data_IF_123319576004
#
_entry.id   IF_123319576004
#
_cell.length_a   1.000
_cell.length_b   1.000
_cell.length_c   1.000
_cell.angle_alpha   90.00
_cell.angle_beta   90.00
_cell.angle_gamma   90.00
#
_symmetry.space_group_name_H-M   'P 1'
#
loop_
_entity.id
_entity.type
_entity.pdbx_description
1 polymer ?
#
# COMPACT_ATOMS: atom_id res chain seq x y z
N UNK A 1 -22.99 -36.35 2.97
CA UNK A 1 -23.70 -36.56 1.41
C UNK A 1 -22.90 -35.20 1.08
N UNK A 2 -22.56 -34.90 0.04
CA UNK A 2 -22.17 -33.91 -0.88
C UNK A 2 -23.62 -33.14 -1.34
N UNK A 3 -24.29 -32.07 -0.61
CA UNK A 3 -25.10 -31.08 -0.79
C UNK A 3 -24.97 -30.91 -2.71
N UNK A 4 -25.75 -30.85 -3.66
CA UNK A 4 -25.81 -30.88 -4.62
C UNK A 4 -25.51 -29.29 -5.17
N UNK A 5 -24.60 -28.67 -5.14
CA UNK A 5 -24.48 -26.79 -5.28
C UNK A 5 -24.71 -26.45 -6.40
N UNK A 6 -25.91 -25.73 -7.15
CA UNK A 6 -25.86 -25.11 -8.17
C UNK A 6 -24.98 -23.94 -8.49
N UNK A 7 -23.79 -24.29 -8.92
CA UNK A 7 -23.26 -23.22 -8.86
C UNK A 7 -23.66 -21.77 -9.95
N UNK A 8 -23.83 -20.73 -9.55
CA UNK A 8 -24.78 -19.36 -10.29
C UNK A 8 -23.26 -18.49 -10.42
N UNK A 9 -23.14 -18.31 -11.67
CA UNK A 9 -21.49 -17.51 -11.77
C UNK A 9 -22.20 -15.65 -11.49
N UNK A 10 -21.57 -15.34 -10.95
CA UNK A 10 -21.10 -13.92 -11.17
C UNK A 10 -20.61 -13.64 -12.16
N UNK A 11 -21.63 -12.90 -13.05
CA UNK A 11 -20.32 -12.49 -14.39
C UNK A 11 -20.04 -10.85 -14.20
N UNK A 12 -20.63 -10.25 -13.61
CA UNK A 12 -20.07 -9.24 -13.22
C UNK A 12 -18.89 -8.95 -12.44
N UNK A 13 -18.68 -10.51 -11.08
CA UNK A 13 -17.14 -10.08 -10.75
C UNK A 13 -16.39 -10.69 -11.82
N UNK A 14 -16.63 -11.69 -12.58
CA UNK A 14 -15.70 -12.20 -13.83
C UNK A 14 -15.40 -11.16 -14.57
N UNK A 15 -15.94 -9.56 -15.06
CA UNK A 15 -16.01 -8.61 -15.78
C UNK A 15 -15.31 -7.82 -14.35
N UNK A 16 -15.29 -7.40 -13.09
CA UNK A 16 -14.25 -7.17 -12.76
C UNK A 16 -12.89 -7.32 -12.38
N UNK A 17 -12.71 -9.29 -12.39
CA UNK A 17 -11.57 -9.66 -12.44
C UNK A 17 -10.80 -9.39 -13.86
N UNK A 18 -11.55 -9.63 -15.03
CA UNK A 18 -10.70 -9.09 -16.12
C UNK A 18 -9.99 -7.73 -16.31
N UNK A 19 -11.03 -6.75 -15.50
CA UNK A 19 -10.50 -5.76 -15.85
C UNK A 19 -9.68 -5.05 -15.01
N UNK A 20 -8.90 -6.01 -13.84
CA UNK A 20 -8.60 -5.66 -12.71
C UNK A 20 -7.20 -6.57 -12.89
N UNK A 21 -6.79 -7.40 -14.40
CA UNK A 21 -5.70 -7.62 -15.18
C UNK A 21 -5.60 -9.14 -14.99
N UNK A 22 -6.89 -9.85 -15.01
CA UNK A 22 -7.43 -11.13 -14.85
C UNK A 22 -8.12 -12.06 -16.02
N UNK A 23 -7.51 -11.39 -16.78
CA UNK A 23 -8.15 -11.51 -18.46
C UNK A 23 -7.98 -13.23 -18.96
N UNK A 24 -7.07 -13.68 -18.34
CA UNK A 24 -6.71 -14.84 -18.77
C UNK A 24 -7.44 -16.31 -18.09
N UNK A 25 -8.72 -16.03 -16.92
CA UNK A 25 -9.24 -16.58 -16.27
C UNK A 25 -9.83 -18.20 -16.89
N UNK A 26 -10.36 -17.61 -18.16
CA UNK A 26 -11.31 -18.84 -18.77
C UNK A 26 -10.33 -19.66 -19.52
N UNK A 27 -8.95 -19.16 -19.69
CA UNK A 27 -8.33 -20.21 -20.30
C UNK A 27 -7.95 -21.25 -19.63
N UNK A 28 -7.86 -21.15 -18.22
CA UNK A 28 -7.72 -22.66 -17.41
C UNK A 28 -8.61 -24.08 -17.35
N UNK A 29 -8.05 -25.11 -17.90
CA UNK A 29 -8.36 -26.24 -18.15
C UNK A 29 -8.11 -27.49 -16.38
N UNK A 30 -7.45 -26.38 -15.88
CA UNK A 30 -7.58 -27.67 -14.64
C UNK A 30 -6.11 -28.94 -14.30
N UNK A 31 -4.77 -28.58 -14.96
CA UNK A 31 -4.18 -29.75 -15.78
C UNK A 31 -3.22 -29.55 -13.66
N UNK A 32 -3.35 -28.88 -13.00
CA UNK A 32 -2.38 -28.74 -12.01
C UNK A 32 -1.24 -27.98 -12.40
N UNK A 33 -0.23 -27.81 -13.51
CA UNK A 33 1.17 -27.98 -13.44
C UNK A 33 1.41 -26.49 -12.61
N UNK A 34 0.45 -25.19 -12.41
CA UNK A 34 0.94 -24.40 -11.92
C UNK A 34 1.06 -24.28 -9.95
N UNK A 35 0.23 -25.22 -9.72
CA UNK A 35 0.33 -26.01 -8.23
C UNK A 35 1.70 -26.69 -8.10
N UNK A 36 1.89 -27.66 -8.61
CA UNK A 36 2.96 -28.23 -8.64
C UNK A 36 3.91 -27.68 -8.72
N UNK A 37 4.54 -26.62 -9.40
CA UNK A 37 5.86 -26.16 -10.14
C UNK A 37 5.96 -24.71 -9.09
N UNK A 38 4.78 -24.21 -8.16
CA UNK A 38 4.55 -23.49 -6.88
C UNK A 38 5.51 -23.87 -5.43
N UNK A 39 6.91 -23.48 -5.49
CA UNK A 39 7.70 -23.36 -3.99
C UNK A 39 6.91 -23.42 -2.87
N UNK A 40 6.13 -22.63 -3.29
CA UNK A 40 5.49 -21.76 -1.85
C UNK A 40 3.84 -22.39 -1.61
N UNK A 41 3.47 -23.13 -2.47
CA UNK A 41 2.43 -23.94 -2.41
C UNK A 41 2.07 -25.14 -1.24
N UNK A 42 1.51 -24.84 -0.02
CA UNK A 42 1.41 -25.76 1.17
C UNK A 42 0.96 -26.92 0.23
N UNK A 43 1.38 -28.59 1.23
CA UNK A 43 1.84 -29.46 0.68
C UNK A 43 -0.43 -30.27 0.59
N UNK A 44 -0.57 -29.88 1.42
CA UNK A 44 -2.39 -30.06 1.92
C UNK A 44 -3.13 -29.47 1.28
N UNK A 45 -2.65 -28.43 1.01
CA UNK A 45 -3.60 -27.02 0.19
C UNK A 45 -3.20 -26.24 -0.96
N UNK A 46 -2.89 -26.80 -2.08
CA UNK A 46 -2.19 -26.02 -3.11
C UNK A 46 -3.08 -25.27 -3.53
N UNK A 47 -2.17 -24.09 -4.15
CA UNK A 47 -2.73 -22.82 -5.16
C UNK A 47 -2.00 -22.91 -6.33
N UNK A 48 -2.24 -22.06 -7.43
CA UNK A 48 -3.25 -21.54 -7.36
C UNK A 48 -4.59 -22.18 -8.22
N UNK A 49 -4.54 -23.83 -8.52
CA UNK A 49 -5.58 -24.01 -9.57
C UNK A 49 -7.17 -24.03 -8.72
N UNK A 50 -7.04 -24.51 -7.73
CA UNK A 50 -8.43 -24.05 -7.34
C UNK A 50 -8.87 -22.69 -7.19
N UNK A 51 -7.80 -21.39 -7.00
CA UNK A 51 -8.64 -20.24 -7.52
C UNK A 51 -8.69 -19.85 -8.66
N UNK A 52 -8.03 -20.83 -9.83
CA UNK A 52 -8.52 -20.28 -10.89
C UNK A 52 -10.01 -21.01 -11.59
N UNK A 53 -10.11 -22.11 -11.21
CA UNK A 53 -11.53 -22.50 -11.52
C UNK A 53 -12.76 -21.80 -10.75
N UNK A 54 -11.92 -21.42 -9.79
CA UNK A 54 -13.11 -20.52 -8.87
C UNK A 54 -13.59 -19.02 -9.71
N UNK A 55 -12.59 -18.38 -9.93
CA UNK A 55 -12.38 -17.37 -10.98
C UNK A 55 -13.19 -17.07 -12.17
N UNK A 56 -12.62 -18.63 -12.61
CA UNK A 56 -13.68 -18.65 -14.08
C UNK A 56 -14.99 -18.82 -13.71
N UNK A 57 -15.41 -19.67 -12.98
CA UNK A 57 -16.93 -19.48 -12.80
C UNK A 57 -17.73 -18.71 -12.03
N UNK A 58 -17.25 -17.52 -11.77
CA UNK A 58 -17.33 -15.56 -10.56
C UNK A 58 -17.40 -16.64 -9.06
N UNK A 59 -16.94 -17.60 -8.89
CA UNK A 59 -17.06 -17.85 -7.34
C UNK A 59 -16.70 -16.77 -6.33
N UNK A 60 -17.33 -15.35 -6.14
CA UNK A 60 -16.84 -14.23 -5.51
C UNK A 60 -16.72 -14.37 -3.70
N UNK A 61 -17.27 -15.18 -3.39
CA UNK A 61 -16.93 -15.07 -1.82
C UNK A 61 -16.14 -15.88 -1.48
N UNK A 62 -16.13 -17.53 -2.30
CA UNK A 62 -14.48 -18.06 -2.22
C UNK A 62 -13.44 -18.06 -2.59
N UNK A 63 -13.13 -16.76 -3.22
CA UNK A 63 -12.13 -15.83 -3.62
C UNK A 63 -12.05 -15.16 -2.58
N UNK A 64 -13.26 -14.06 -2.28
CA UNK A 64 -12.60 -12.62 -1.71
C UNK A 64 -12.38 -13.19 -0.03
N UNK A 65 -12.81 -14.42 0.22
CA UNK A 65 -12.63 -15.32 1.99
C UNK A 65 -11.66 -16.09 1.80
N UNK A 66 -10.92 -16.07 1.09
CA UNK A 66 -9.44 -16.99 0.67
C UNK A 66 -8.39 -16.35 1.00
N UNK A 67 -7.91 -16.99 2.02
CA UNK A 67 -6.55 -16.50 2.66
C UNK A 67 -5.47 -17.07 1.77
N UNK A 68 -5.54 -17.72 0.61
CA UNK A 68 -4.38 -18.61 0.03
C UNK A 68 -3.85 -17.56 -1.24
N UNK A 69 -4.85 -16.62 -1.90
CA UNK A 69 -4.56 -15.61 -2.48
C UNK A 69 -3.35 -14.54 -2.07
N UNK A 70 -3.24 -14.14 -0.77
CA UNK A 70 -2.47 -13.60 -0.04
C UNK A 70 -0.86 -14.36 0.14
N UNK A 71 -1.23 -15.33 0.60
CA UNK A 71 0.25 -16.31 0.45
C UNK A 71 1.09 -16.35 -0.87
N UNK A 72 0.86 -16.10 -2.12
CA UNK A 72 1.06 -15.81 -3.54
C UNK A 72 1.85 -14.61 -3.47
N UNK A 73 3.21 -14.50 -3.84
CA UNK A 73 4.13 -13.42 -4.67
C UNK A 73 3.73 -13.11 -5.61
N UNK A 74 3.15 -13.37 -6.82
CA UNK A 74 2.80 -13.06 -7.83
C UNK A 74 4.34 -13.03 -8.54
N UNK A 75 4.90 -14.63 -8.48
CA UNK A 75 6.15 -14.44 -9.08
C UNK A 75 5.96 -14.78 -10.73
N UNK A 76 4.93 -15.25 -11.04
CA UNK A 76 4.97 -15.62 -12.26
C UNK A 76 5.54 -17.18 -13.30
N UNK A 77 6.22 -17.99 -12.44
CA UNK A 77 6.90 -19.11 -12.84
C UNK A 77 5.31 -19.87 -12.74
N UNK A 78 4.43 -19.88 -12.27
CA UNK A 78 3.11 -20.53 -12.17
C UNK A 78 2.53 -19.72 -14.11
N UNK A 79 2.55 -18.56 -14.53
CA UNK A 79 2.11 -18.46 -15.71
C UNK A 79 3.12 -18.46 -16.57
N UNK A 80 4.41 -18.60 -16.66
CA UNK A 80 5.33 -19.05 -18.06
C UNK A 80 4.92 -20.78 -18.15
N UNK A 81 5.00 -21.32 -17.45
CA UNK A 81 4.75 -22.95 -17.32
C UNK A 81 3.19 -23.44 -17.47
N UNK A 82 2.58 -22.66 -18.26
CA UNK A 82 1.21 -22.76 -18.40
C UNK A 82 0.86 -22.72 -19.52
N UNK A 83 0.34 -24.29 -20.01
CA UNK A 83 0.35 -25.05 -21.40
C UNK A 83 -0.45 -24.51 -21.83
N UNK A 84 -1.31 -23.39 -21.63
CA UNK A 84 -2.60 -22.48 -22.20
C UNK A 84 -2.20 -21.23 -22.22
N UNK A 85 -1.12 -20.96 -21.56
CA UNK A 85 -0.88 -19.45 -21.55
C UNK A 85 -1.99 -19.25 -20.87
N UNK A 86 -2.58 -19.33 -20.00
CA UNK A 86 -3.37 -18.57 -18.37
C UNK A 86 -2.12 -18.29 -17.44
N UNK A 87 -2.61 -17.24 -17.02
CA UNK A 87 -1.48 -16.19 -16.06
C UNK A 87 -2.18 -16.16 -14.62
N UNK A 88 -2.10 -17.30 -13.88
CA UNK A 88 -2.57 -17.88 -12.58
C UNK A 88 -2.34 -16.19 -11.70
N UNK A 89 -0.91 -16.14 -12.07
CA UNK A 89 -0.22 -15.02 -10.81
C UNK A 89 -1.01 -13.73 -11.16
N UNK A 90 -1.22 -13.24 -12.25
CA UNK A 90 -2.43 -12.09 -12.76
C UNK A 90 -3.59 -12.11 -11.88
N UNK A 91 -4.12 -13.31 -12.70
CA UNK A 91 -5.61 -13.88 -11.84
C UNK A 91 -5.41 -13.59 -10.48
N UNK A 92 -4.62 -13.78 -9.67
CA UNK A 92 -4.61 -14.05 -8.37
C UNK A 92 -4.08 -12.65 -7.91
N UNK A 93 -3.49 -11.84 -8.50
CA UNK A 93 -3.58 -10.26 -8.23
C UNK A 93 -4.59 -9.96 -8.61
N UNK A 94 -5.47 -9.93 -10.01
CA UNK A 94 -6.81 -9.01 -9.90
C UNK A 94 -7.83 -9.00 -8.78
N UNK A 95 -7.85 -10.71 -8.11
CA UNK A 95 -8.65 -11.24 -6.91
C UNK A 95 -8.06 -10.36 -5.85
N UNK A 96 -6.61 -10.68 -5.53
CA UNK A 96 -6.29 -9.68 -4.11
C UNK A 96 -6.87 -7.97 -4.29
N UNK A 97 -7.14 -8.11 -5.63
CA UNK A 97 -7.04 -6.56 -5.75
C UNK A 97 -9.35 -5.87 -6.09
N UNK A 98 -9.87 -6.71 -6.05
CA UNK A 98 -11.13 -7.05 -5.87
C UNK A 98 -11.16 -7.25 -4.22
N UNK A 99 -10.80 -8.14 -3.62
CA UNK A 99 -10.98 -7.74 -2.58
C UNK A 99 -10.58 -6.94 -1.51
N UNK A 100 -9.66 -6.19 -1.59
CA UNK A 100 -9.04 -4.78 -1.15
C UNK A 100 -10.61 -3.64 -1.01
N UNK A 101 -10.98 -4.26 -2.29
CA UNK A 101 -11.90 -3.40 -2.78
C UNK A 101 -13.42 -3.56 -1.75
N UNK A 102 -13.60 -5.03 -1.31
CA UNK A 102 -14.16 -5.45 -0.99
C UNK A 102 -14.55 -5.45 0.25
N UNK A 103 -13.65 -4.96 1.05
CA UNK A 103 -13.62 -4.70 2.55
C UNK A 103 -13.12 -3.57 2.63
N UNK A 104 -12.29 -2.37 1.91
CA UNK A 104 -12.20 -1.59 2.24
C UNK A 104 -13.39 -0.46 2.18
N UNK A 105 -13.57 0.49 3.18
CA UNK A 105 -14.76 1.72 2.92
C UNK A 105 -14.18 2.93 3.19
N UNK A 106 -14.66 3.86 2.55
CA UNK A 106 -16.57 3.72 1.99
C UNK A 106 -16.29 3.33 0.18
N UNK A 107 -16.85 2.72 -0.41
CA UNK A 107 -17.05 2.24 -1.67
C UNK A 107 -16.61 2.94 -2.95
N UNK A 108 -17.57 3.94 -2.61
CA UNK A 108 -17.30 5.57 -3.82
C UNK A 108 -15.55 5.51 -3.48
N UNK A 109 -15.03 5.66 -2.84
CA UNK A 109 -14.25 6.03 -2.96
C UNK A 109 -12.89 4.52 -3.46
N UNK A 110 -13.25 3.32 -2.81
CA UNK A 110 -12.33 2.02 -3.21
C UNK A 110 -12.73 2.13 -4.78
N UNK A 111 -13.89 2.23 -5.53
CA UNK A 111 -13.87 1.93 -6.92
C UNK A 111 -13.31 3.58 -7.47
N UNK A 112 -13.13 4.20 -6.94
CA UNK A 112 -13.05 5.62 -7.60
C UNK A 112 -11.37 5.30 -7.55
N UNK A 113 -10.58 5.25 -7.09
CA UNK A 113 -9.11 4.49 -6.98
C UNK A 113 -8.54 3.75 -7.56
N UNK A 114 -9.44 2.60 -8.07
CA UNK A 114 -9.83 1.70 -9.21
C UNK A 114 -9.43 2.02 -10.47
N UNK A 115 -10.47 3.25 -10.87
CA UNK A 115 -10.89 3.93 -11.92
C UNK A 115 -9.85 4.76 -12.81
N UNK A 116 -9.15 4.95 -13.82
CA UNK A 116 -8.27 5.76 -14.38
C UNK A 116 -8.90 6.50 -15.14
N UNK A 117 -9.84 6.74 -15.01
CA UNK A 117 -10.90 7.56 -15.72
C UNK A 117 -10.72 8.74 -14.22
N UNK A 118 -10.74 8.84 -13.48
CA UNK A 118 -11.01 9.31 -12.06
C UNK A 118 -9.66 9.80 -11.57
N UNK A 119 -8.97 9.78 -12.08
CA UNK A 119 -7.39 9.80 -11.30
C UNK A 119 -6.98 11.29 -11.56
N UNK A 120 -7.34 12.14 -12.68
CA UNK A 120 -7.57 13.57 -12.52
C UNK A 120 -7.85 14.07 -11.97
N UNK A 121 -9.21 13.82 -11.55
CA UNK A 121 -9.96 14.29 -10.42
C UNK A 121 -9.31 13.71 -8.97
N UNK A 122 -8.99 13.06 -8.55
CA UNK A 122 -8.41 12.63 -7.66
C UNK A 122 -7.08 13.50 -6.69
N UNK A 123 -6.31 13.58 -8.34
CA UNK A 123 -4.98 14.16 -7.50
C UNK A 123 -5.62 16.01 -8.02
N UNK A 124 -6.48 16.22 -8.83
CA UNK A 124 -7.27 18.04 -8.67
C UNK A 124 -7.71 18.02 -6.98
N UNK A 125 -8.03 17.09 -6.17
CA UNK A 125 -8.68 17.44 -4.79
C UNK A 125 -7.69 17.86 -4.00
N UNK A 126 -6.48 17.38 -3.75
CA UNK A 126 -5.66 17.97 -2.83
C UNK A 126 -4.43 19.02 -3.64
N UNK A 127 -4.23 18.53 -4.69
CA UNK A 127 -3.55 19.77 -5.48
C UNK A 127 -4.28 21.29 -5.26
N UNK A 128 -5.65 21.34 -5.82
CA UNK A 128 -6.63 22.53 -5.47
C UNK A 128 -6.82 22.58 -3.49
N UNK A 129 -6.92 21.82 -2.87
CA UNK A 129 -6.56 21.54 -1.31
C UNK A 129 -5.34 22.52 -1.27
N UNK A 130 -4.34 22.13 -1.11
CA UNK A 130 -2.76 22.88 -0.71
C UNK A 130 -2.67 23.92 -1.72
N UNK A 131 -3.37 24.63 -2.63
CA UNK A 131 -2.99 25.52 -3.61
C UNK A 131 -4.33 26.77 -2.58
N UNK A 132 -5.34 26.06 -1.97
CA UNK A 132 -6.34 27.31 -1.16
C UNK A 132 -5.31 27.80 0.10
N UNK A 133 -4.64 26.09 0.95
CA UNK A 133 -4.23 26.26 2.44
C UNK A 133 -2.71 27.13 1.72
N UNK A 134 -1.78 27.24 0.91
CA UNK A 134 -0.70 28.52 0.51
C UNK A 134 -1.71 29.82 0.03
N UNK A 135 -2.12 29.80 -0.46
CA UNK A 135 -3.24 31.27 -0.79
C UNK A 135 -3.46 31.75 0.64
N UNK A 136 -4.03 31.02 1.72
CA UNK A 136 -4.49 31.44 3.49
C UNK A 136 -3.16 32.07 4.17
N UNK A 137 -2.08 30.93 3.92
CA UNK A 137 -1.22 31.21 4.25
C UNK A 137 -0.30 32.17 4.17
N UNK A 138 -0.31 32.78 2.86
CA UNK A 138 0.32 33.42 2.52
C UNK A 138 0.08 35.12 2.31
N UNK A 139 -1.44 34.73 2.49
CA UNK A 139 -2.41 36.07 1.95
C UNK A 139 -2.88 36.63 3.66
N UNK A 140 -3.17 36.15 4.43
CA UNK A 140 -4.33 35.90 5.53
C UNK A 140 -3.32 35.76 6.66
N UNK A 141 -1.52 35.56 6.61
CA UNK A 141 -0.93 35.21 7.87
C UNK A 141 -1.45 35.78 9.24
N UNK A 142 -1.24 37.43 9.16
CA UNK A 142 -1.55 38.48 10.51
C UNK A 142 -2.39 37.37 10.99
N UNK A 143 -3.59 37.49 10.38
CA UNK A 143 -5.33 37.04 10.46
C UNK A 143 -5.26 36.04 11.30
N UNK A 144 -4.92 34.93 10.64
CA UNK A 144 -4.20 33.72 11.04
C UNK A 144 -3.71 33.74 12.60
N UNK A 145 -2.60 34.23 12.85
CA UNK A 145 -2.19 34.43 13.92
C UNK A 145 -2.76 35.18 15.10
N UNK A 146 -3.57 35.83 14.74
CA UNK A 146 -4.79 36.72 15.64
C UNK A 146 -5.93 35.93 16.04
N UNK A 147 -6.11 34.45 15.15
CA UNK A 147 -6.91 34.14 15.57
C UNK A 147 -6.50 32.42 16.43
N UNK A 148 -5.37 32.30 16.36
CA UNK A 148 -4.61 31.32 17.13
C UNK A 148 -4.21 31.66 18.43
N UNK A 149 -3.50 32.70 18.31
CA UNK A 149 -3.24 33.61 19.78
C UNK A 149 -4.64 33.62 20.76
N UNK A 150 -6.30 33.48 20.02
CA UNK A 150 -6.65 33.28 20.93
C UNK A 150 -7.01 31.96 21.61
N UNK A 151 -6.07 30.92 20.94
CA UNK A 151 -6.65 29.72 21.53
C UNK A 151 -5.00 29.45 22.23
N UNK A 152 -4.18 30.68 22.54
CA UNK A 152 -2.74 29.85 23.09
C UNK A 152 -1.97 29.78 22.23
N UNK A 153 -2.11 29.36 20.79
CA UNK A 153 -1.19 28.76 19.96
C UNK A 153 -0.56 29.36 19.26
N UNK A 154 0.58 29.43 18.73
CA UNK A 154 1.21 29.76 17.43
C UNK A 154 0.64 29.74 16.18
N UNK A 155 0.56 30.38 15.29
CA UNK A 155 0.40 30.39 13.94
C UNK A 155 1.25 28.74 13.28
N UNK A 156 2.24 29.01 13.85
CA UNK A 156 3.24 28.20 13.25
C UNK A 156 4.12 27.58 13.91
N UNK A 157 4.65 25.78 13.98
CA UNK A 157 5.12 25.61 14.75
C UNK A 157 7.24 25.62 14.79
N UNK A 158 6.82 26.42 13.43
CA UNK A 158 8.46 27.08 13.53
C UNK A 158 8.38 28.49 14.88
N UNK A 159 9.91 27.98 15.17
CA UNK A 159 10.23 28.72 16.36
C UNK A 159 10.79 30.80 15.38
N UNK A 160 10.47 31.51 16.66
CA UNK A 160 11.36 32.99 16.40
C UNK A 160 11.98 33.53 15.78
N UNK A 161 12.85 33.08 14.77
CA UNK A 161 13.62 33.38 14.03
C UNK A 161 13.76 32.36 12.77
N UNK A 162 13.24 31.47 13.20
CA UNK A 162 13.38 29.99 11.82
C UNK A 162 12.58 30.45 11.14
N UNK A 163 11.25 31.07 11.08
CA UNK A 163 10.84 31.69 9.91
C UNK A 163 11.39 32.50 8.69
N UNK A 164 12.51 32.87 9.03
CA UNK A 164 13.80 33.71 8.10
C UNK A 164 15.01 32.41 7.52
N UNK A 165 14.82 31.28 8.12
CA UNK A 165 16.01 30.49 7.81
C UNK A 165 14.85 29.33 7.02
N UNK A 166 13.90 28.61 7.09
CA UNK A 166 12.80 27.93 6.36
C UNK A 166 11.81 28.47 5.78
N UNK A 167 11.88 29.39 4.56
CA UNK A 167 11.15 29.63 3.39
C UNK A 167 9.76 29.06 3.27
N UNK A 168 9.88 27.46 3.73
CA UNK A 168 8.70 27.17 3.09
C UNK A 168 7.53 26.72 4.81
N UNK A 169 8.17 27.71 5.47
CA UNK A 169 7.07 28.02 7.08
C UNK A 169 6.26 29.43 6.80
N UNK A 170 6.90 29.75 5.73
CA UNK A 170 5.97 30.70 5.03
C UNK A 170 4.72 30.48 4.33
N UNK A 171 5.09 29.36 3.56
CA UNK A 171 4.25 29.33 2.41
C UNK A 171 3.11 27.97 2.83
N UNK A 172 3.30 27.53 3.95
CA UNK A 172 2.64 26.33 4.43
C UNK A 172 2.41 26.37 5.97
N UNK A 173 1.83 26.92 6.49
CA UNK A 173 1.59 26.65 8.37
C UNK A 173 1.34 25.26 8.58
N UNK A 174 2.74 25.14 9.39
CA UNK A 174 2.42 23.27 9.95
C UNK A 174 0.98 22.51 10.67
N UNK A 175 0.19 23.84 11.01
CA UNK A 175 -0.82 23.67 11.45
C UNK A 175 -1.96 23.25 10.54
N UNK A 176 -1.82 23.64 9.26
CA UNK A 176 -2.43 23.23 8.06
C UNK A 176 -2.19 22.09 7.36
N UNK A 177 -0.99 21.56 7.37
CA UNK A 177 -0.55 20.23 7.15
C UNK A 177 -1.12 19.09 7.93
N UNK A 178 -0.96 19.78 9.87
CA UNK A 178 -1.38 18.15 10.58
C UNK A 178 -3.35 18.35 10.36
N UNK A 179 -3.89 19.39 10.60
CA UNK A 179 -5.05 19.70 10.50
C UNK A 179 -5.62 18.40 8.87
N UNK A 180 -4.66 18.24 8.15
CA UNK A 180 -4.98 17.39 6.89
C UNK A 180 -4.68 16.20 7.29
N UNK A 181 -3.22 15.61 7.47
CA UNK A 181 -2.78 14.74 7.18
C UNK A 181 -2.88 14.27 8.90
N UNK A 182 -3.09 14.26 9.53
CA UNK A 182 -3.59 13.68 11.00
C UNK A 182 -5.10 13.19 11.00
N UNK A 183 -6.41 14.03 10.86
CA UNK A 183 -7.71 13.49 10.39
C UNK A 183 -6.89 12.30 9.32
N UNK A 184 -6.96 12.12 7.73
CA UNK A 184 -6.24 11.49 7.34
C UNK A 184 -6.06 10.47 7.40
N UNK A 185 -4.68 10.16 7.85
CA UNK A 185 -4.03 8.95 8.48
C UNK A 185 -4.77 8.18 9.75
N UNK A 186 -5.70 8.74 10.59
CA UNK A 186 -6.53 8.53 11.53
C UNK A 186 -7.51 7.75 10.85
N UNK A 187 -8.59 7.92 9.41
CA UNK A 187 -9.21 7.94 9.06
C UNK A 187 -9.13 5.92 8.29
N UNK A 188 -7.47 6.83 7.30
CA UNK A 188 -6.71 4.93 6.76
C UNK A 188 -6.54 4.69 7.80
N UNK A 189 -6.52 4.53 9.28
CA UNK A 189 -5.73 3.30 10.25
C UNK A 189 -7.08 2.84 10.91
N UNK A 190 -8.40 3.27 10.62
CA UNK A 190 -9.64 3.60 11.03
C UNK A 190 -10.19 2.31 9.40
N UNK A 191 -9.68 2.86 8.89
CA UNK A 191 -10.69 2.01 7.71
C UNK A 191 -9.29 0.55 7.56
N UNK A 192 -8.05 0.44 7.76
CA UNK A 192 -7.81 -0.40 7.76
C UNK A 192 -8.12 -1.27 9.40
N UNK A 193 -8.17 -0.91 10.01
CA UNK A 193 -8.62 -1.79 11.24
C UNK A 193 -10.32 -2.53 11.03
N UNK A 194 -10.49 -1.98 9.99
CA UNK A 194 -12.62 -2.23 9.91
C UNK A 194 -12.28 -3.50 9.44
N UNK A 195 -11.34 -3.23 7.42
CA UNK A 195 -11.21 -3.91 6.95
C UNK A 195 -10.72 -5.44 7.05
N UNK A 196 -9.34 -5.17 8.04
CA UNK A 196 -8.62 -6.67 8.46
C UNK A 196 -9.54 -7.54 9.45
N UNK A 197 -10.68 -6.15 10.37
CA UNK A 197 -11.27 -6.85 11.40
C UNK A 197 -11.98 -8.11 10.50
N UNK A 198 -12.75 -7.74 9.25
CA UNK A 198 -13.85 -8.06 8.74
C UNK A 198 -13.22 -9.42 7.53
N UNK A 199 -11.93 -9.10 7.17
CA UNK A 199 -11.40 -9.98 6.38
C UNK A 199 -11.10 -11.13 7.04
N UNK A 200 -10.37 -11.43 8.62
CA UNK A 200 -9.66 -11.95 8.97
C UNK A 200 -11.10 -12.36 9.75
N UNK A 201 -11.99 -12.41 9.90
CA UNK A 201 -13.17 -13.31 10.10
C UNK A 201 -14.17 -13.84 9.32
N UNK A 202 -13.85 -13.77 7.79
CA UNK A 202 -14.19 -13.96 6.86
C UNK A 202 -13.25 -14.98 6.46
N UNK A 203 -11.89 -15.41 6.62
CA UNK A 203 -11.12 -16.21 6.46
C UNK A 203 -11.33 -17.23 7.10
N UNK A 204 -11.85 -17.13 8.58
CA UNK A 204 -12.02 -17.74 9.65
C UNK A 204 -13.00 -18.87 9.54
N UNK A 205 -14.33 -18.21 9.11
CA UNK A 205 -15.47 -18.83 8.85
C UNK A 205 -15.45 -19.55 7.65
N UNK A 206 -14.46 -19.12 6.44
CA UNK A 206 -14.54 -19.93 5.15
C UNK A 206 -13.16 -21.17 5.87
N UNK A 207 -12.28 -21.38 6.55
CA UNK A 207 -11.63 -22.05 7.04
C UNK A 207 -12.08 -23.33 8.14
N UNK A 208 -13.14 -22.73 8.89
CA UNK A 208 -14.31 -23.93 9.79
C UNK A 208 -15.09 -24.78 8.35
N UNK A 209 -15.86 -23.88 7.89
CA UNK A 209 -16.27 -24.23 6.74
C UNK A 209 -15.95 -25.60 5.45
N UNK A 210 -14.63 -25.17 5.12
CA UNK A 210 -13.61 -25.91 4.57
C UNK A 210 -12.77 -27.16 5.18
N UNK A 211 -13.18 -26.93 6.78
CA UNK A 211 -12.62 -28.03 7.77
C UNK A 211 -11.04 -27.98 7.77
N UNK A 212 -10.48 -26.28 7.58
CA UNK A 212 -8.67 -26.05 7.92
C UNK A 212 -8.08 -26.01 9.23
N UNK A 213 -9.80 -26.18 9.70
CA UNK A 213 -9.15 -25.53 11.83
C UNK A 213 -9.85 -26.07 12.43
N UNK A 214 -9.92 -26.45 13.40
CA UNK A 214 -10.28 -27.40 14.65
C UNK A 214 -11.04 -26.60 15.26
N UNK A 215 -10.82 -24.92 15.35
CA UNK A 215 -10.87 -23.91 16.05
C UNK A 215 -12.19 -23.28 15.62
N UNK A 216 -13.49 -23.75 16.34
CA UNK A 216 -14.80 -23.03 16.06
C UNK A 216 -14.92 -21.53 15.93
N UNK A 217 -14.04 -21.16 16.66
CA UNK A 217 -13.86 -19.25 17.13
C UNK A 217 -12.68 -19.09 17.23
N UNK A 218 -12.45 -17.60 17.47
CA UNK A 218 -11.18 -16.77 16.95
C UNK A 218 -10.63 -16.51 18.35
N UNK A 219 -9.78 -17.14 18.43
CA UNK A 219 -8.83 -16.73 19.90
C UNK A 219 -7.49 -15.29 19.54
N UNK A 220 -7.98 -14.08 19.46
CA UNK A 220 -7.29 -12.91 19.06
C UNK A 220 -5.84 -12.83 19.87
N UNK A 221 -6.15 -13.76 20.95
CA UNK A 221 -4.53 -13.37 21.59
C UNK A 221 -3.80 -14.60 21.15
N UNK A 222 -3.58 -15.86 21.02
CA UNK A 222 -3.20 -16.58 19.95
C UNK A 222 -3.00 -15.94 18.87
N UNK A 223 -3.54 -15.83 17.79
CA UNK A 223 -3.59 -15.11 16.52
C UNK A 223 -2.60 -13.72 16.79
N UNK A 224 -2.55 -13.16 17.77
CA UNK A 224 -1.65 -11.80 18.02
C UNK A 224 -0.24 -12.78 17.93
N UNK A 225 -0.02 -13.90 18.91
CA UNK A 225 1.55 -14.34 18.61
C UNK A 225 1.93 -15.26 17.62
N UNK A 226 0.77 -15.67 16.81
CA UNK A 226 0.97 -15.59 15.52
C UNK A 226 1.67 -14.96 14.96
N UNK A 227 1.13 -13.19 14.75
CA UNK A 227 1.60 -12.21 14.18
C UNK A 227 2.84 -11.81 14.33
N UNK A 228 3.02 -11.87 15.68
CA UNK A 228 4.74 -12.13 16.07
C UNK A 228 5.88 -12.80 15.88
N UNK A 229 5.45 -14.24 15.67
CA UNK A 229 5.82 -14.90 14.76
C UNK A 229 6.56 -14.86 13.09
N UNK A 230 5.76 -14.48 12.64
CA UNK A 230 5.58 -14.06 11.12
C UNK A 230 6.29 -12.87 10.98
N UNK A 231 6.42 -11.97 11.92
CA UNK A 231 7.27 -10.66 11.42
C UNK A 231 8.56 -10.73 10.78
N UNK A 232 9.21 -11.45 11.68
CA UNK A 232 10.86 -12.08 11.06
C UNK A 232 10.73 -12.31 9.43
N UNK A 233 9.88 -13.69 9.45
CA UNK A 233 9.45 -14.33 7.97
C UNK A 233 8.97 -12.83 7.09
N UNK A 234 8.29 -12.04 7.11
CA UNK A 234 7.66 -10.68 6.74
C UNK A 234 8.74 -9.88 6.12
N UNK A 235 9.86 -9.51 7.10
CA UNK A 235 10.66 -8.18 6.89
C UNK A 235 11.90 -9.22 6.01
N UNK A 236 12.48 -10.32 6.27
CA UNK A 236 13.53 -10.95 5.51
C UNK A 236 13.08 -11.23 4.30
N UNK A 237 12.00 -11.27 4.24
CA UNK A 237 11.37 -11.71 2.75
C UNK A 237 12.02 -13.22 2.01
N UNK A 238 12.57 -14.18 2.82
CA UNK A 238 13.23 -15.12 2.54
C UNK A 238 12.76 -15.82 1.42
N UNK A 239 11.34 -15.97 1.82
CA UNK A 239 11.12 -17.04 0.22
C UNK A 239 10.67 -16.01 -0.99
N UNK A 240 10.81 -14.89 -1.00
CA UNK A 240 11.09 -14.07 -2.13
C UNK A 240 12.07 -14.59 -2.98
N UNK A 241 13.07 -15.31 -2.81
CA UNK A 241 14.07 -15.74 -3.66
C UNK A 241 13.78 -16.93 -4.21
N UNK A 242 13.07 -18.15 -4.18
CA UNK A 242 12.44 -19.36 -4.30
C UNK A 242 12.02 -19.17 -5.36
N UNK A 243 11.03 -17.92 -6.20
CA UNK A 243 11.15 -18.15 -7.10
C UNK A 243 11.67 -17.70 -8.44
N UNK A 244 11.59 -17.77 -9.69
CA UNK A 244 12.95 -17.68 -10.70
C UNK A 244 12.08 -16.69 -11.69
N UNK A 245 11.11 -16.71 -11.81
CA UNK A 245 10.90 -15.92 -13.42
C UNK A 245 11.02 -14.38 -13.19
N UNK A 246 11.03 -14.09 -11.74
CA UNK A 246 10.76 -12.53 -11.52
C UNK A 246 11.99 -12.34 -10.25
N UNK A 247 13.00 -12.99 -10.55
CA UNK A 247 13.94 -12.78 -9.17
C UNK A 247 14.37 -11.21 -8.92
N UNK A 248 14.66 -10.38 -10.67
CA UNK A 248 14.88 -9.17 -10.56
C UNK A 248 14.20 -8.12 -10.39
N UNK A 249 13.04 -8.64 -9.46
CA UNK A 249 12.00 -7.58 -8.79
C UNK A 249 12.29 -7.49 -7.34
N UNK A 250 13.12 -8.39 -6.58
CA UNK A 250 13.27 -8.50 -5.11
C UNK A 250 14.10 -7.63 -4.69
N UNK A 251 15.44 -7.08 -5.11
CA UNK A 251 16.08 -6.09 -4.39
C UNK A 251 15.53 -4.66 -5.03
N UNK A 252 14.79 -4.43 -6.20
CA UNK A 252 13.98 -3.29 -5.80
C UNK A 252 12.87 -2.58 -4.88
N UNK A 253 12.09 -3.87 -4.56
CA UNK A 253 11.02 -4.38 -3.94
C UNK A 253 11.49 -4.23 -2.39
N UNK A 254 12.42 -4.55 -1.54
CA UNK A 254 13.20 -4.75 -0.26
C UNK A 254 13.75 -3.52 -0.57
N UNK A 255 13.99 -2.19 -1.17
CA UNK A 255 14.58 -0.88 -0.97
C UNK A 255 13.55 -0.02 -0.27
N UNK A 256 12.76 -0.14 -1.83
CA UNK A 256 11.48 0.36 -1.00
C UNK A 256 10.77 0.22 -0.08
N UNK A 257 10.69 -1.18 0.27
CA UNK A 257 10.04 -1.47 1.44
C UNK A 257 10.91 -0.94 3.04
N UNK A 258 12.11 -0.84 2.61
CA UNK A 258 12.79 -0.87 3.98
C UNK A 258 13.29 1.18 4.27
N UNK A 259 12.76 1.64 2.85
CA UNK A 259 12.72 3.27 2.66
C UNK A 259 11.52 3.35 3.36
N UNK A 260 10.34 2.89 2.82
CA UNK A 260 8.93 3.48 3.31
C UNK A 260 8.89 3.00 5.48
N UNK A 261 9.83 2.14 6.07
CA UNK A 261 9.95 1.84 7.01
C UNK A 261 11.23 2.86 7.78
N UNK A 262 11.99 3.12 6.98
CA UNK A 262 13.06 4.18 7.58
C UNK A 262 12.16 5.49 7.63
N UNK A 263 11.41 6.18 6.79
CA UNK A 263 11.08 7.18 6.07
C UNK A 263 9.52 7.61 7.60
N UNK A 264 8.84 6.53 7.48
CA UNK A 264 7.73 6.33 8.54
C UNK A 264 8.47 6.42 9.84
N UNK A 265 9.59 5.21 10.30
CA UNK A 265 10.66 6.28 11.65
C UNK A 265 10.90 7.58 11.47
N UNK A 266 11.42 7.74 10.71
CA UNK A 266 11.73 9.62 10.83
C UNK A 266 11.05 10.67 11.13
N UNK A 267 9.82 9.99 10.46
CA UNK A 267 8.88 10.58 10.50
C UNK A 267 8.12 10.92 12.07
N UNK A 268 7.97 9.53 12.45
CA UNK A 268 7.67 9.47 13.91
C UNK A 268 8.30 9.98 14.83
N UNK A 269 9.85 9.86 14.88
CA UNK A 269 10.78 10.76 15.24
C UNK A 269 10.55 12.15 15.10
N UNK A 270 10.37 12.85 14.15
CA UNK A 270 10.29 14.13 13.83
C UNK A 270 8.76 14.74 14.98
N UNK A 271 7.62 13.76 15.05
CA UNK A 271 6.31 14.14 15.43
C UNK A 271 7.21 14.24 17.08
N UNK A 272 7.15 13.18 17.85
CA UNK A 272 7.70 13.44 19.00
C UNK A 272 8.75 14.32 19.49
N UNK A 273 9.70 14.48 18.59
CA UNK A 273 10.56 16.06 18.86
C UNK A 273 9.68 17.32 18.91
N UNK A 274 8.95 17.38 17.53
CA UNK A 274 7.98 18.51 17.58
C UNK A 274 6.79 18.74 18.92
N UNK A 275 6.00 17.76 19.21
CA UNK A 275 5.06 17.68 19.98
C UNK A 275 5.61 17.22 21.58
N UNK A 276 6.26 16.31 22.10
CA UNK A 276 6.80 16.00 23.20
C UNK A 276 7.88 16.19 23.74
N UNK A 277 8.87 16.69 23.01
CA UNK A 277 10.06 17.26 23.25
C UNK A 277 10.44 18.58 22.99
N UNK A 278 9.09 19.16 22.19
CA UNK A 278 9.26 20.50 22.33
C UNK A 278 10.39 21.36 21.30
N UNK A 279 11.09 20.60 20.31
CA UNK A 279 12.36 20.62 19.69
C UNK A 279 11.71 20.56 18.39
N UNK A 280 11.98 21.54 17.62
CA UNK A 280 11.69 22.13 16.67
C UNK A 280 12.35 21.63 15.70
N UNK A 281 12.62 21.38 14.17
CA UNK A 281 13.67 21.89 13.51
C UNK A 281 14.22 22.97 13.03
N UNK A 282 14.88 23.44 12.31
CA UNK A 282 15.41 22.50 11.56
C UNK A 282 16.85 22.00 12.55
N UNK A 283 16.85 20.69 12.09
CA UNK A 283 18.09 19.63 12.68
C UNK A 283 19.36 19.94 11.73
N UNK A 284 20.63 19.36 12.72
CA UNK A 284 22.02 19.36 12.13
C UNK A 284 22.01 18.45 11.13
N UNK A 285 22.37 19.09 9.98
CA UNK A 285 22.46 17.77 8.71
C UNK A 285 23.47 16.15 8.90
N UNK A 286 24.22 16.45 10.21
CA UNK A 286 25.14 15.46 10.93
C UNK A 286 23.84 14.70 11.77
N UNK A 287 22.57 14.85 11.90
CA UNK A 287 22.06 14.68 12.85
C UNK A 287 21.45 12.80 12.28
N UNK A 288 21.71 11.68 13.57
CA UNK A 288 21.17 10.55 12.70
C UNK A 288 20.30 10.34 11.68
N UNK A 289 18.98 11.04 12.45
CA UNK A 289 17.83 10.80 12.38
C UNK A 289 17.91 12.03 10.41
N UNK A 290 18.21 12.55 10.36
CA UNK A 290 18.94 13.07 8.84
C UNK A 290 19.43 11.96 7.94
N UNK A 291 20.36 11.41 8.45
CA UNK A 291 21.10 10.34 7.57
C UNK A 291 20.31 9.45 7.15
N UNK A 292 19.49 9.04 8.17
CA UNK A 292 18.23 7.67 8.30
C UNK A 292 16.98 8.23 6.80
N UNK A 293 17.21 9.38 7.09
CA UNK A 293 15.98 10.11 6.00
C UNK A 293 16.29 10.26 4.47
N UNK A 294 18.00 10.17 4.58
CA UNK A 294 18.48 10.70 3.07
C UNK A 294 18.90 9.63 2.72
N UNK A 295 19.54 8.38 2.92
CA UNK A 295 19.47 7.19 3.04
C UNK A 295 18.20 6.36 2.67
N UNK A 296 17.15 6.41 3.51
CA UNK A 296 16.05 5.75 2.82
C UNK A 296 15.44 6.37 1.93
N UNK A 297 15.54 7.99 1.66
CA UNK A 297 14.89 8.79 0.87
C UNK A 297 15.73 8.48 -0.93
N UNK A 298 16.52 8.45 -0.94
CA UNK A 298 18.27 7.88 -1.99
C UNK A 298 17.40 6.28 -2.36
N UNK A 299 17.05 5.72 -1.22
CA UNK A 299 17.15 3.98 -1.75
C UNK A 299 15.24 4.32 -2.59
N UNK A 300 14.63 4.94 -1.87
CA UNK A 300 13.28 5.35 -2.17
C UNK A 300 13.45 5.42 -3.87
N UNK A 301 14.13 6.36 -4.38
CA UNK A 301 13.97 6.63 -5.45
C UNK A 301 14.43 5.63 -6.39
N UNK A 302 15.78 5.13 -6.14
CA UNK A 302 16.56 4.41 -6.75
C UNK A 302 15.38 2.76 -6.75
N UNK A 303 15.16 2.58 -6.10
CA UNK A 303 14.19 1.58 -5.82
C UNK A 303 13.04 1.45 -6.64
N UNK A 304 12.24 2.45 -6.36
CA UNK A 304 11.36 2.77 -7.63
C UNK A 304 11.82 3.00 -8.95
N UNK A 305 13.17 3.67 -9.03
CA UNK A 305 13.43 3.94 -10.29
C UNK A 305 13.77 2.44 -11.05
N UNK A 306 14.27 2.01 -10.41
CA UNK A 306 14.51 0.23 -10.79
C UNK A 306 13.35 -0.53 -10.81
N UNK A 307 12.06 -0.37 -10.14
CA UNK A 307 11.04 -0.93 -10.71
C UNK A 307 10.46 -0.29 -11.92
N UNK A 308 10.75 0.81 -11.98
CA UNK A 308 10.04 1.26 -12.79
C UNK A 308 10.64 0.99 -14.86
N UNK A 309 11.91 0.90 -14.14
CA UNK A 309 13.03 0.61 -15.38
C UNK A 309 12.60 -1.49 -15.49
N UNK A 310 12.47 -1.89 -14.51
CA UNK A 310 12.08 -3.38 -15.26
C UNK A 310 10.76 -3.54 -15.79
N UNK A 311 9.94 -2.39 -15.35
CA UNK A 311 8.62 -2.76 -15.84
C UNK A 311 8.63 -2.16 -17.09
N UNK A 312 9.44 -1.23 -17.83
CA UNK A 312 9.63 -0.98 -19.13
C UNK A 312 9.95 -1.90 -20.03
N UNK A 313 11.46 -2.97 -19.25
CA UNK A 313 12.00 -4.23 -20.13
C UNK A 313 11.27 -5.12 -20.35
N UNK A 314 10.16 -5.39 -19.17
CA UNK A 314 9.56 -7.05 -19.62
C UNK A 314 9.10 -7.06 -20.85
N UNK A 315 8.97 -7.76 -21.45
CA UNK A 315 8.22 -8.12 -22.68
C UNK A 315 7.52 -9.28 -22.38
N UNK A 316 6.25 -9.35 -22.57
CA UNK A 316 5.11 -9.97 -22.94
C UNK A 316 4.44 -10.91 -22.45
N UNK A 317 4.78 -11.34 -20.91
CA UNK A 317 4.51 -12.58 -20.02
C UNK A 317 3.86 -11.94 -19.01
N UNK A 318 3.88 -10.47 -18.90
CA UNK A 318 2.76 -10.17 -17.29
C UNK A 318 2.30 -9.27 -17.88
N UNK A 319 1.18 -9.39 -17.09
CA UNK A 319 -0.42 -8.45 -17.32
C UNK A 319 0.05 -6.77 -16.52
N UNK A 320 0.64 -5.75 -17.12
CA UNK A 320 0.92 -4.31 -15.74
C UNK A 320 -0.29 -3.62 -15.97
N UNK A 321 -0.75 -3.36 -14.94
CA UNK A 321 -2.57 -3.09 -14.39
C UNK A 321 -1.93 -1.32 -14.93
N UNK A 322 -3.25 -0.52 -15.16
CA UNK A 322 -3.18 0.87 -14.13
C UNK A 322 -3.09 1.42 -12.74
N UNK A 323 -3.07 0.72 -12.04
CA UNK A 323 -2.85 0.59 -10.17
C UNK A 323 -1.40 0.44 -9.74
N UNK A 324 -0.60 -0.32 -10.69
CA UNK A 324 0.70 -1.06 -10.88
C UNK A 324 1.49 0.60 -10.93
N UNK A 325 1.22 1.09 -12.40
CA UNK A 325 2.13 1.96 -13.00
C UNK A 325 1.74 3.82 -11.95
N UNK A 326 0.79 3.63 -11.32
CA UNK A 326 0.02 4.99 -10.28
C UNK A 326 1.00 4.69 -8.75
N UNK A 327 0.60 3.55 -8.47
CA UNK A 327 1.34 3.20 -7.32
C UNK A 327 3.20 3.76 -7.09
N UNK A 328 3.68 2.67 -8.31
CA UNK A 328 4.65 3.12 -8.54
C UNK A 328 5.53 4.84 -8.81
N UNK A 329 4.56 5.42 -10.17
CA UNK A 329 5.24 6.61 -10.01
C UNK A 329 4.56 7.48 -8.53
N UNK A 330 3.89 7.42 -8.00
CA UNK A 330 3.51 7.96 -6.83
C UNK A 330 4.30 7.77 -5.72
N UNK A 331 5.04 6.34 -5.47
CA UNK A 331 6.19 6.26 -4.96
C UNK A 331 7.70 6.86 -5.54
N UNK A 332 7.46 6.92 -6.52
CA UNK A 332 8.66 7.56 -7.13
C UNK A 332 8.87 9.14 -6.72
N UNK A 333 7.57 9.53 -7.14
CA UNK A 333 7.50 11.26 -6.87
C UNK A 333 7.66 11.28 -5.86
N UNK A 334 7.14 10.70 -4.56
CA UNK A 334 7.37 10.87 -3.38
C UNK A 334 9.07 11.14 -3.17
N UNK A 335 9.59 10.44 -3.28
CA UNK A 335 10.78 10.26 -2.58
C UNK A 335 11.54 11.19 -3.46
N UNK A 336 11.17 11.42 -4.72
CA UNK A 336 12.28 12.50 -5.48
C UNK A 336 12.16 14.31 -5.50
N UNK A 337 10.03 14.38 -5.20
CA UNK A 337 9.83 15.42 -4.29
C UNK A 337 10.62 15.70 -3.37
N UNK A 338 10.88 14.57 -2.38
CA UNK A 338 11.22 15.15 -0.80
C UNK A 338 12.10 15.39 -0.74
N UNK A 339 13.40 14.77 -1.62
CA UNK A 339 15.14 15.27 -1.79
C UNK A 339 15.15 16.36 -2.76
N UNK A 340 14.54 16.71 -3.22
CA UNK A 340 14.54 18.08 -4.14
C UNK A 340 14.01 19.68 -3.41
N UNK A 341 12.97 18.96 -2.49
CA UNK A 341 12.12 19.72 -1.17
C UNK A 341 13.64 20.23 -0.67
N UNK A 342 14.03 19.44 -0.21
CA UNK A 342 15.45 19.73 0.99
C UNK A 342 16.44 20.06 0.13
N UNK A 343 17.16 19.49 -1.10
CA UNK A 343 18.19 20.01 -2.21
C UNK A 343 17.96 21.54 -2.15
N UNK A 344 16.49 21.82 -2.48
CA UNK A 344 16.26 23.64 -3.37
C UNK A 344 16.15 24.59 -1.56
N UNK A 345 15.83 23.70 -0.35
CA UNK A 345 15.87 24.06 0.55
C UNK A 345 17.47 25.02 1.39
N UNK A 346 18.38 23.77 0.74
CA UNK A 346 19.71 23.78 1.21
C UNK A 346 20.84 24.84 0.02
N UNK A 347 19.59 24.97 -1.41
CA UNK A 347 20.05 25.60 -2.09
C UNK A 347 20.06 27.15 -2.24
N UNK A 348 19.29 27.27 -0.76
CA UNK A 348 18.15 28.95 -0.60
C UNK A 348 17.34 29.32 -1.77
N UNK A 349 16.58 28.08 -2.80
CA UNK A 349 16.07 28.79 -3.65
C UNK A 349 14.98 28.10 -3.38
N UNK A 350 14.25 28.96 -2.70
CA UNK A 350 12.56 29.34 -1.53
C UNK A 350 11.69 29.17 -3.18
N UNK A 351 11.30 29.75 -3.66
CA UNK A 351 10.34 29.20 -4.81
C UNK A 351 10.78 28.11 -5.76
N UNK A 352 12.01 27.32 -5.93
CA UNK A 352 11.56 25.92 -6.51
C UNK A 352 11.38 25.28 -5.22
N UNK A 353 11.85 25.35 -3.96
CA UNK A 353 11.16 24.63 -2.86
C UNK A 353 10.26 24.36 -2.60
N UNK A 354 9.39 25.81 -2.80
CA UNK A 354 7.95 25.61 -2.69
C UNK A 354 7.02 24.96 -3.63
N UNK A 355 7.27 24.95 -4.97
CA UNK A 355 7.12 23.87 -6.15
C UNK A 355 7.54 22.62 -5.25
N UNK A 356 8.26 21.96 -5.30
CA UNK A 356 8.74 20.67 -4.91
C UNK A 356 7.93 20.16 -3.67
N UNK A 357 7.63 20.83 -2.48
CA UNK A 357 6.95 20.79 -1.18
C UNK A 357 5.36 20.81 -1.66
N UNK A 358 4.69 21.67 -2.74
CA UNK A 358 3.58 21.35 -2.48
C UNK A 358 3.75 20.01 -3.64
N UNK A 359 4.33 19.49 -4.35
CA UNK A 359 3.96 18.15 -5.16
C UNK A 359 4.37 17.20 -4.37
N UNK A 360 4.86 17.20 -3.21
CA UNK A 360 4.97 16.55 -2.05
C UNK A 360 4.29 16.05 -1.44
N UNK A 361 3.46 17.20 -0.58
CA UNK A 361 2.14 17.44 0.14
C UNK A 361 1.02 16.36 -0.90
N UNK A 362 0.54 16.87 -2.29
CA UNK A 362 0.00 16.26 -2.69
C UNK A 362 0.41 14.72 -2.96
N UNK A 363 1.74 14.20 -3.05
CA UNK A 363 2.24 12.93 -3.21
C UNK A 363 1.64 12.32 -1.66
N UNK A 364 1.82 12.75 -0.66
CA UNK A 364 1.56 12.00 0.75
C UNK A 364 0.24 12.36 0.54
N UNK A 365 -0.68 13.23 0.26
CA UNK A 365 -2.20 12.93 0.82
C UNK A 365 -2.30 11.73 -0.60
N UNK A 366 -1.80 11.59 -1.77
CA UNK A 366 -2.51 10.83 -2.61
C UNK A 366 -1.90 9.16 -1.89
N UNK A 367 -1.14 9.11 -1.21
CA UNK A 367 -0.31 7.99 -0.45
C UNK A 367 -1.44 7.58 0.84
N UNK A 368 -1.76 8.67 1.61
CA UNK A 368 -2.32 8.24 3.04
C UNK A 368 -3.65 8.04 2.57
N UNK A 369 -4.56 8.86 1.94
CA UNK A 369 -5.62 8.71 1.49
C UNK A 369 -6.36 7.54 0.64
N UNK A 370 -5.37 7.54 0.23
CA UNK A 370 -5.53 5.54 -1.00
C UNK A 370 -5.03 4.77 -0.83
N UNK A 371 -3.96 4.96 0.60
CA UNK A 371 -3.74 3.63 0.99
C UNK A 371 -4.18 2.20 1.15
N UNK A 372 -5.56 2.50 1.93
CA UNK A 372 -6.52 1.25 1.94
C UNK A 372 -7.20 0.77 1.17
N UNK A 373 -6.98 1.48 0.07
CA UNK A 373 -7.84 1.24 -0.98
C UNK A 373 -6.78 0.27 -2.89
N UNK A 374 -5.76 1.18 -2.18
CA UNK A 374 -4.84 0.82 -3.69
C UNK A 374 -4.09 -0.54 -3.25
N UNK A 375 -2.73 -0.92 -4.09
CA UNK A 375 -2.18 -2.30 -3.79
C UNK A 375 -1.27 -2.21 -2.56
N UNK A 376 -0.77 -1.27 -1.92
CA UNK A 376 -0.08 -1.03 -0.60
C UNK A 376 -0.34 -1.76 0.24
N UNK A 377 -2.05 -1.76 0.19
CA UNK A 377 -2.83 -2.81 1.17
C UNK A 377 -2.06 -4.03 1.31
N UNK A 378 -1.82 -4.52 0.38
CA UNK A 378 -1.02 -5.87 0.38
C UNK A 378 -0.32 -5.94 1.63
N UNK A 379 0.46 -5.22 1.82
CA UNK A 379 1.24 -5.73 3.30
C UNK A 379 0.53 -6.05 4.27
N UNK A 380 -0.48 -5.32 5.11
CA UNK A 380 -1.34 -5.24 6.04
C UNK A 380 -2.59 -6.74 5.51
N UNK A 381 -2.82 -6.92 4.60
CA UNK A 381 -4.32 -7.80 4.63
C UNK A 381 -2.72 -9.69 4.45
N UNK A 382 -1.69 -9.29 3.38
CA UNK A 382 -0.73 -10.69 3.09
C UNK A 382 -0.01 -11.21 4.70
N UNK A 383 -0.13 -10.09 5.51
CA UNK A 383 0.54 -10.27 7.11
C UNK A 383 -0.39 -11.13 7.39
N UNK A 384 -1.74 -10.48 7.71
CA UNK A 384 -2.94 -11.13 8.22
C UNK A 384 -3.33 -12.34 7.82
N UNK A 385 -3.48 -12.83 6.60
CA UNK A 385 -3.40 -13.83 6.19
C UNK A 385 -2.43 -15.17 6.58
N UNK A 386 -1.38 -14.62 6.37
CA UNK A 386 -0.06 -15.37 6.68
C UNK A 386 0.13 -15.77 8.64
N UNK A 387 -0.30 -14.78 9.06
CA UNK A 387 -0.35 -14.67 10.42
C UNK A 387 -1.60 -15.74 11.03
N UNK A 388 -2.86 -15.69 9.78
CA UNK A 388 -3.67 -16.69 10.06
C UNK A 388 -3.27 -18.03 9.93
N UNK A 389 -3.24 -17.96 8.39
CA UNK A 389 -1.98 -20.16 8.34
C UNK A 389 -1.27 -20.46 9.41
N UNK A 390 -0.59 -19.30 10.00
CA UNK A 390 0.62 -20.16 11.34
C UNK A 390 -0.85 -20.31 12.42
N UNK A 391 -1.88 -19.61 12.73
CA UNK A 391 -2.86 -19.48 13.61
C UNK A 391 -3.32 -20.69 13.93
N UNK A 392 -4.01 -20.88 12.71
CA UNK A 392 -4.78 -21.88 12.21
C UNK A 392 -4.06 -23.64 11.95
N UNK A 393 -2.63 -23.46 12.20
CA UNK A 393 -1.82 -24.81 12.21
C UNK A 393 -1.97 -25.30 10.31
N UNK A 394 -2.21 -24.34 9.84
CA UNK A 394 -2.23 -24.96 8.08
C UNK A 394 -1.46 -25.58 8.09
N UNK A 395 -1.33 -26.29 7.67
CA UNK A 395 0.05 -27.02 7.14
C UNK A 395 0.00 -27.19 5.33
#
# INVERSE_FOLDING_TARGET
MTEKYLAQPDLGFIAQLRELGGETLKKCYQCATCSVACPIAPEDSPFPRKEMIAASWGLKDRLIKNGDIWLCHQCGDCSDLCPRGAAPGDVLSAVRSAAITEYARPKALANAVNDPKKLPILLAIPAIWFAILAFVTMNAGETMTKIFNVFGIAWSHAHEGAEHIIAQANFFSTWFVDMTFVPIATAAAIIFFLSLKNFLNDIHENAVLEGKTDKTGLDYKEFFQAVIKVIPTVLKHDKFNECEANKDRATPHLMVLYSFIGLFIVTGIGFVLLYIAQSPGPYSQLNPMKWLANISGVALVIGGGLMIKNRLDKKDDQVTTYKDWFIIILVFSLGLTGLLTEMARLAHLAGISYFFYYLHLIAIFELFAFLPFSKMAHLVYRLTAMSYAEYGNRK
#
